data_IF_183438569091
#
_entry.id   IF_183438569091
#
_cell.length_a   1.000
_cell.length_b   1.000
_cell.length_c   1.000
_cell.angle_alpha   90.00
_cell.angle_beta   90.00
_cell.angle_gamma   90.00
#
_symmetry.space_group_name_H-M   'P 1'
#
loop_
_entity.id
_entity.type
_entity.pdbx_description
1 polymer ?
#
# COMPACT_ATOMS: atom_id res chain seq x y z
N UNK A 1 -73.07 -67.29 11.43
CA UNK A 1 -71.99 -67.52 10.77
C UNK A 1 -71.80 -66.53 9.81
N UNK A 2 -70.85 -65.53 9.81
CA UNK A 2 -70.40 -64.60 8.84
C UNK A 2 -70.43 -63.10 9.59
N UNK A 3 -70.15 -62.00 9.99
CA UNK A 3 -69.06 -61.56 9.28
C UNK A 3 -69.30 -60.12 8.46
N UNK A 4 -68.75 -58.64 8.28
CA UNK A 4 -67.41 -58.06 9.58
C UNK A 4 -67.65 -56.57 9.54
N UNK A 5 -66.75 -55.73 10.14
CA UNK A 5 -66.81 -54.45 10.86
C UNK A 5 -66.21 -53.67 9.98
N UNK A 6 -66.80 -52.25 9.92
CA UNK A 6 -65.74 -51.66 9.11
C UNK A 6 -64.83 -50.65 10.46
N UNK A 7 -63.94 -50.30 10.08
CA UNK A 7 -63.12 -49.38 10.72
C UNK A 7 -61.56 -48.86 9.81
N UNK A 8 -62.28 -47.09 10.77
CA UNK A 8 -60.80 -46.26 10.61
C UNK A 8 -59.25 -46.09 10.19
N UNK A 9 -58.74 -45.51 9.36
CA UNK A 9 -57.34 -44.39 10.08
C UNK A 9 -57.36 -43.29 9.56
N UNK A 10 -57.39 -42.00 10.13
CA UNK A 10 -56.35 -40.82 9.81
C UNK A 10 -55.04 -40.75 10.24
N UNK A 11 -54.06 -40.81 9.23
CA UNK A 11 -52.78 -40.67 9.90
C UNK A 11 -52.23 -39.47 9.48
N UNK A 12 -51.34 -38.76 10.83
CA UNK A 12 -50.63 -37.50 11.03
C UNK A 12 -49.76 -37.80 10.42
N UNK A 13 -48.83 -36.84 9.19
CA UNK A 13 -47.58 -36.30 8.96
C UNK A 13 -47.17 -35.44 9.92
N UNK A 14 -46.13 -35.89 10.57
CA UNK A 14 -45.40 -35.05 11.47
C UNK A 14 -44.05 -34.72 10.43
N UNK A 15 -43.43 -33.28 10.26
CA UNK A 15 -42.35 -32.68 9.75
C UNK A 15 -41.39 -32.51 10.39
N UNK A 16 -40.01 -33.16 10.24
CA UNK A 16 -38.94 -32.82 11.00
C UNK A 16 -38.09 -31.54 10.29
N UNK A 17 -37.54 -31.02 10.64
CA UNK A 17 -36.60 -30.01 10.70
C UNK A 17 -35.29 -30.44 10.59
N UNK A 18 -34.99 -30.69 9.23
CA UNK A 18 -33.62 -31.50 8.95
C UNK A 18 -32.32 -30.07 9.47
N UNK A 19 -31.49 -29.64 9.71
CA UNK A 19 -30.47 -29.01 10.29
C UNK A 19 -29.76 -29.40 9.15
N UNK A 20 -29.43 -28.28 8.12
CA UNK A 20 -28.79 -28.17 6.83
C UNK A 20 -27.16 -27.65 7.36
N UNK A 21 -26.48 -28.56 7.34
CA UNK A 21 -24.92 -28.19 7.26
C UNK A 21 -24.96 -27.10 6.37
N UNK A 22 -24.13 -26.23 6.55
CA UNK A 22 -23.64 -24.79 5.85
C UNK A 22 -22.59 -25.08 4.63
N UNK A 23 -22.54 -24.67 3.23
CA UNK A 23 -21.68 -25.42 2.50
C UNK A 23 -20.57 -24.65 2.74
N UNK A 24 -19.52 -25.65 3.20
CA UNK A 24 -17.95 -25.24 3.73
C UNK A 24 -17.46 -24.40 2.92
N UNK A 25 -17.62 -23.48 1.93
CA UNK A 25 -16.52 -22.66 1.48
C UNK A 25 -16.80 -21.75 0.60
N UNK A 26 -18.12 -20.70 1.35
CA UNK A 26 -18.36 -19.59 1.00
C UNK A 26 -17.42 -18.51 1.77
N UNK A 27 -16.90 -17.58 0.88
CA UNK A 27 -15.63 -16.75 1.35
C UNK A 27 -16.25 -15.90 2.54
N UNK A 28 -15.82 -15.51 3.80
CA UNK A 28 -15.98 -14.57 4.37
C UNK A 28 -15.69 -13.57 4.47
N UNK A 29 -16.07 -12.53 5.30
CA UNK A 29 -15.66 -11.35 5.01
C UNK A 29 -14.13 -11.29 5.49
N UNK A 30 -12.93 -10.11 4.86
CA UNK A 30 -12.01 -9.80 5.72
C UNK A 30 -12.25 -9.40 6.71
N UNK A 31 -11.11 -9.02 7.83
CA UNK A 31 -10.95 -8.43 8.31
C UNK A 31 -10.07 -6.92 7.67
N UNK A 32 -10.45 -6.03 8.55
CA UNK A 32 -10.14 -4.62 8.43
C UNK A 32 -9.12 -4.55 9.86
N UNK A 33 -7.92 -4.18 9.71
CA UNK A 33 -6.88 -3.59 11.29
C UNK A 33 -7.07 -2.25 11.52
N UNK A 34 -7.03 -1.62 9.78
CA UNK A 34 -7.48 -0.28 9.80
C UNK A 34 -8.87 0.18 10.61
N UNK A 35 -9.83 -0.54 10.14
CA UNK A 35 -11.15 -0.47 11.05
C UNK A 35 -11.18 -0.85 12.10
N UNK A 36 -10.02 -1.61 13.07
CA UNK A 36 -9.89 -1.81 14.44
C UNK A 36 -9.17 -0.39 15.17
N UNK A 37 -8.58 0.39 14.43
CA UNK A 37 -7.62 1.57 14.84
C UNK A 37 -8.77 2.45 14.65
N UNK A 38 -9.11 2.95 13.01
CA UNK A 38 -10.25 3.83 13.36
C UNK A 38 -11.50 4.26 14.26
N UNK A 39 -12.05 2.36 14.82
CA UNK A 39 -13.13 2.47 15.37
C UNK A 39 -12.84 3.26 16.87
N UNK A 40 -11.55 3.63 17.37
CA UNK A 40 -11.20 4.21 18.58
C UNK A 40 -12.01 5.26 19.13
N UNK A 41 -12.80 6.13 17.91
CA UNK A 41 -13.44 7.46 18.04
C UNK A 41 -15.06 6.77 18.37
N UNK A 42 -15.52 6.04 18.08
CA UNK A 42 -16.89 5.44 18.45
C UNK A 42 -16.97 3.90 19.31
N UNK A 43 -15.86 3.61 19.43
CA UNK A 43 -16.02 2.45 20.70
C UNK A 43 -16.35 2.27 21.69
N UNK A 44 -17.29 1.50 22.50
CA UNK A 44 -17.38 1.49 23.71
C UNK A 44 -16.39 0.56 24.74
N UNK A 45 -15.94 -0.39 24.06
CA UNK A 45 -14.83 -1.49 24.25
C UNK A 45 -13.97 -1.74 23.27
N UNK A 46 -12.77 -2.20 23.58
CA UNK A 46 -12.33 -3.14 22.99
C UNK A 46 -12.04 -4.39 23.35
N UNK A 47 -12.43 -5.43 23.03
CA UNK A 47 -12.37 -7.09 23.82
C UNK A 47 -11.94 -7.91 23.00
N UNK A 48 -11.10 -8.83 23.68
CA UNK A 48 -10.77 -10.20 23.06
C UNK A 48 -11.36 -11.24 23.32
N UNK A 49 -11.72 -12.51 22.54
CA UNK A 49 -13.09 -13.61 23.23
C UNK A 49 -13.34 -14.55 22.21
N UNK A 50 -13.99 -14.99 22.52
CA UNK A 50 -14.65 -16.28 22.19
C UNK A 50 -16.20 -16.33 21.38
N UNK A 51 -16.50 -16.08 20.07
CA UNK A 51 -17.84 -16.22 19.55
C UNK A 51 -18.19 -17.27 20.28
N UNK A 52 -19.40 -17.23 20.26
CA UNK A 52 -20.24 -18.45 20.81
C UNK A 52 -21.37 -19.33 20.08
N UNK A 53 -22.80 -19.01 20.41
CA UNK A 53 -23.63 -19.28 19.24
C UNK A 53 -24.00 -18.29 18.53
N UNK A 54 -24.08 -18.45 17.18
CA UNK A 54 -24.39 -17.80 16.54
C UNK A 54 -25.66 -17.81 15.61
N UNK A 55 -27.14 -16.64 15.63
CA UNK A 55 -27.85 -16.56 15.44
C UNK A 55 -28.34 -15.67 14.09
N UNK A 56 -29.18 -16.08 13.77
CA UNK A 56 -29.39 -14.71 12.64
C UNK A 56 -30.61 -14.28 12.99
N UNK A 57 -31.23 -12.71 13.24
CA UNK A 57 -32.06 -12.00 13.43
C UNK A 57 -33.04 -11.78 11.77
N UNK A 58 -32.45 -11.98 11.19
CA UNK A 58 -33.62 -11.11 9.48
C UNK A 58 -32.55 -11.93 8.41
N UNK A 59 -32.91 -11.07 7.49
CA UNK A 59 -32.20 -11.11 5.77
C UNK A 59 -30.55 -10.56 5.97
N UNK A 60 -30.50 -9.90 6.74
CA UNK A 60 -28.71 -9.33 6.86
C UNK A 60 -28.28 -9.60 7.90
N UNK A 61 -29.17 -9.19 9.62
CA UNK A 61 -28.77 -9.11 10.75
C UNK A 61 -28.35 -10.34 11.39
N UNK A 62 -27.38 -10.62 11.88
CA UNK A 62 -26.82 -11.70 12.69
C UNK A 62 -26.38 -11.12 14.06
N UNK A 63 -26.26 -12.24 14.97
CA UNK A 63 -25.78 -11.91 16.52
C UNK A 63 -25.22 -13.57 16.94
N UNK A 64 -24.40 -12.89 17.80
CA UNK A 64 -23.34 -14.05 18.90
C UNK A 64 -23.67 -14.04 19.86
N UNK A 65 -23.55 -15.07 20.87
CA UNK A 65 -23.10 -15.01 22.08
C UNK A 65 -21.45 -14.58 21.99
N UNK A 66 -20.84 -13.88 22.96
CA UNK A 66 -19.57 -13.55 22.99
C UNK A 66 -19.13 -13.70 24.63
N UNK A 67 -17.86 -14.59 24.52
CA UNK A 67 -17.09 -14.76 26.01
C UNK A 67 -15.93 -13.86 25.99
N UNK A 68 -16.24 -12.83 26.79
CA UNK A 68 -15.04 -11.85 26.99
C UNK A 68 -13.56 -12.39 27.99
N UNK A 69 -12.75 -12.96 27.20
CA UNK A 69 -11.70 -13.22 27.56
C UNK A 69 -10.69 -11.88 28.28
N UNK A 70 -10.32 -11.48 27.50
CA UNK A 70 -9.69 -10.26 28.08
C UNK A 70 -10.50 -8.46 27.76
N UNK A 71 -10.25 -8.14 28.76
CA UNK A 71 -10.54 -6.64 27.70
C UNK A 71 -9.36 -5.51 27.93
N UNK A 72 -9.71 -4.71 26.97
CA UNK A 72 -8.52 -3.97 26.59
C UNK A 72 -8.75 -2.30 26.50
N UNK A 73 -9.82 -1.95 26.32
CA UNK A 73 -10.74 -0.83 27.54
C UNK A 73 -12.42 -1.15 27.02
N UNK A 74 -12.36 0.12 27.78
CA UNK A 74 -14.21 0.11 28.58
C UNK A 74 -14.63 -0.70 29.80
N UNK A 75 -16.02 -0.74 29.81
CA UNK A 75 -16.21 -1.35 31.12
C UNK A 75 -16.48 -2.71 31.60
N UNK A 76 -16.24 -3.48 30.48
CA UNK A 76 -16.44 -4.65 30.38
C UNK A 76 -16.07 -5.44 31.64
N UNK A 77 -16.14 -6.68 31.93
CA UNK A 77 -15.13 -7.48 32.49
C UNK A 77 -14.98 -8.95 32.21
N UNK A 78 -13.88 -9.72 32.55
CA UNK A 78 -12.71 -10.53 32.02
C UNK A 78 -13.99 -11.77 32.47
N UNK A 79 -14.63 -12.83 31.67
CA UNK A 79 -15.18 -13.81 31.91
C UNK A 79 -16.34 -13.02 31.49
N UNK A 80 -17.10 -11.86 30.91
CA UNK A 80 -18.88 -11.48 30.95
C UNK A 80 -18.66 -12.60 29.43
N UNK A 81 -19.80 -12.91 29.90
CA UNK A 81 -20.93 -12.65 28.29
C UNK A 81 -21.79 -11.74 28.10
N UNK A 82 -21.82 -11.33 26.92
CA UNK A 82 -22.27 -10.47 26.27
C UNK A 82 -23.16 -10.87 24.40
N UNK A 83 -23.79 -10.14 24.42
CA UNK A 83 -24.54 -10.69 22.60
C UNK A 83 -23.16 -9.45 21.78
N UNK A 84 -22.79 -9.88 20.78
CA UNK A 84 -22.16 -9.15 19.87
C UNK A 84 -23.22 -9.04 18.50
N UNK A 85 -23.27 -7.75 17.74
CA UNK A 85 -24.17 -8.40 16.22
C UNK A 85 -23.76 -7.60 14.97
N UNK A 86 -23.91 -7.63 13.93
CA UNK A 86 -23.68 -7.55 12.93
C UNK A 86 -24.57 -7.54 11.30
N UNK A 87 -24.17 -7.26 10.44
CA UNK A 87 -24.68 -6.77 9.25
C UNK A 87 -24.03 -7.40 8.19
N UNK A 88 -24.63 -7.99 7.09
CA UNK A 88 -24.03 -9.02 6.32
C UNK A 88 -24.83 -8.12 4.82
N UNK A 89 -24.29 -7.37 4.24
CA UNK A 89 -24.98 -7.00 2.93
C UNK A 89 -25.02 -7.80 1.86
N UNK A 90 -23.43 -8.85 2.22
CA UNK A 90 -23.78 -9.51 0.78
C UNK A 90 -24.24 -11.07 1.81
N UNK A 91 -25.75 -11.41 1.40
CA UNK A 91 -26.49 -12.42 1.45
C UNK A 91 -26.06 -14.00 1.00
N UNK A 92 -25.05 -13.54 0.04
CA UNK A 92 -24.46 -14.93 -0.65
C UNK A 92 -22.75 -15.26 0.40
N UNK A 93 -22.35 -14.46 1.01
CA UNK A 93 -21.52 -14.58 2.07
C UNK A 93 -21.36 -15.93 3.12
N UNK A 94 -20.61 -16.28 3.73
CA UNK A 94 -20.36 -16.99 5.11
C UNK A 94 -20.83 -16.21 6.16
N UNK A 95 -21.30 -16.28 7.43
CA UNK A 95 -21.48 -15.18 8.64
C UNK A 95 -19.97 -14.92 9.01
N UNK A 96 -19.95 -13.09 9.20
CA UNK A 96 -18.39 -13.15 9.51
C UNK A 96 -17.81 -13.50 10.24
N UNK A 97 -18.37 -14.19 11.68
CA UNK A 97 -17.80 -14.99 12.60
C UNK A 97 -18.09 -16.33 12.55
N UNK A 98 -17.53 -17.61 12.93
CA UNK A 98 -17.69 -18.88 13.37
C UNK A 98 -18.07 -19.27 15.00
N UNK A 99 -18.87 -20.02 15.22
CA UNK A 99 -18.38 -20.52 16.96
C UNK A 99 -17.08 -21.29 17.21
N UNK A 100 -17.09 -21.04 18.19
CA UNK A 100 -15.99 -21.16 18.75
C UNK A 100 -14.73 -20.54 18.22
N UNK A 101 -14.66 -19.65 17.59
CA UNK A 101 -13.72 -18.58 16.82
C UNK A 101 -12.95 -17.97 17.99
N UNK A 102 -12.00 -17.21 17.79
CA UNK A 102 -11.59 -15.98 19.05
C UNK A 102 -11.01 -15.76 18.39
N UNK A 103 -11.78 -13.70 18.85
CA UNK A 103 -11.94 -12.53 17.62
C UNK A 103 -11.33 -11.52 18.84
N UNK A 104 -10.80 -10.37 18.58
CA UNK A 104 -10.56 -9.34 18.55
C UNK A 104 -11.47 -8.18 17.91
N UNK A 105 -12.19 -7.62 18.60
CA UNK A 105 -13.27 -6.54 18.14
C UNK A 105 -13.54 -5.52 18.99
N UNK A 106 -13.56 -4.64 17.95
CA UNK A 106 -14.31 -2.72 19.24
C UNK A 106 -15.72 -3.27 18.61
N UNK A 107 -16.26 -2.83 20.19
CA UNK A 107 -18.19 -2.70 20.60
C UNK A 107 -18.22 -1.47 20.66
N UNK A 108 -19.38 -0.99 19.57
CA UNK A 108 -20.16 -0.02 19.68
C UNK A 108 -21.41 0.01 20.58
N UNK A 109 -21.91 0.90 20.61
CA UNK A 109 -23.39 0.61 21.38
C UNK A 109 -24.38 0.18 19.88
N UNK A 110 -25.93 -0.13 20.17
CA UNK A 110 -26.46 -0.23 19.29
C UNK A 110 -26.40 1.15 18.84
N UNK A 111 -26.75 1.59 17.22
CA UNK A 111 -27.46 2.50 17.10
C UNK A 111 -28.83 3.18 16.81
N UNK A 112 -28.81 4.68 17.56
CA UNK A 112 -30.15 4.31 18.49
C UNK A 112 -31.48 4.52 16.99
N UNK A 113 -31.19 5.81 16.38
CA UNK A 113 -31.93 5.54 15.30
C UNK A 113 -31.42 4.96 14.00
N UNK A 114 -31.05 3.73 13.93
CA UNK A 114 -31.00 2.59 13.34
C UNK A 114 -32.23 1.69 12.90
N UNK A 115 -32.66 1.30 12.12
CA UNK A 115 -33.52 0.28 11.44
C UNK A 115 -33.28 -0.85 12.33
N UNK A 116 -31.94 -1.05 12.77
CA UNK A 116 -31.66 -2.07 13.88
C UNK A 116 -31.93 -2.28 15.44
N UNK A 117 -32.01 -1.21 15.98
CA UNK A 117 -32.68 -1.00 17.10
C UNK A 117 -34.17 -1.85 17.24
N UNK A 118 -35.06 -1.55 16.17
CA UNK A 118 -35.92 -2.15 15.86
C UNK A 118 -36.16 -3.44 15.41
N UNK A 119 -34.96 -4.14 15.16
CA UNK A 119 -34.51 -5.62 14.35
C UNK A 119 -34.41 -6.34 16.27
N UNK A 120 -33.83 -5.62 16.93
CA UNK A 120 -33.82 -6.74 18.23
C UNK A 120 -34.77 -7.04 18.94
N UNK A 121 -35.20 -8.04 19.40
CA UNK A 121 -36.17 -7.98 20.69
C UNK A 121 -36.07 -7.13 22.03
N UNK A 122 -36.65 -7.00 22.37
CA UNK A 122 -36.81 -5.40 23.15
C UNK A 122 -35.83 -5.84 24.09
N UNK A 123 -35.65 -7.55 24.84
CA UNK A 123 -35.30 -8.14 26.29
C UNK A 123 -33.81 -7.90 25.25
N UNK A 124 -32.98 -7.95 24.07
CA UNK A 124 -32.07 -7.80 23.78
C UNK A 124 -31.26 -6.66 23.87
N UNK A 125 -32.41 -5.58 24.53
CA UNK A 125 -31.68 -4.23 24.37
C UNK A 125 -31.40 -3.72 26.10
N UNK A 126 -31.19 -4.59 26.92
CA UNK A 126 -30.39 -4.46 28.59
C UNK A 126 -29.35 -3.87 28.09
N UNK A 127 -28.77 -2.94 27.28
CA UNK A 127 -27.27 -2.99 27.02
C UNK A 127 -26.07 -4.05 27.35
N UNK A 128 -26.57 -5.34 27.24
CA UNK A 128 -25.66 -6.42 27.03
C UNK A 128 -25.17 -6.51 25.71
N UNK A 129 -26.25 -5.97 24.85
CA UNK A 129 -25.73 -6.34 23.21
C UNK A 129 -24.88 -5.00 22.38
N UNK A 130 -24.33 -5.41 21.72
CA UNK A 130 -22.81 -4.55 21.11
C UNK A 130 -22.98 -4.47 19.73
N UNK A 131 -22.86 -3.63 18.57
CA UNK A 131 -22.49 -3.80 17.47
C UNK A 131 -20.95 -3.86 17.26
N UNK A 132 -20.39 -4.91 16.40
CA UNK A 132 -19.28 -4.97 15.91
C UNK A 132 -19.21 -3.61 15.28
N UNK A 133 -18.24 -2.42 15.36
CA UNK A 133 -17.96 -1.16 15.04
C UNK A 133 -17.15 -0.90 13.77
N UNK A 134 -17.07 -0.20 13.52
CA UNK A 134 -16.85 0.10 11.82
C UNK A 134 -17.69 -0.44 10.78
N UNK A 135 -19.04 -0.51 10.89
CA UNK A 135 -19.86 -0.99 10.26
C UNK A 135 -20.05 -2.35 10.09
N UNK A 136 -19.22 -3.12 10.95
CA UNK A 136 -19.01 -4.38 11.49
C UNK A 136 -17.43 -4.76 11.40
N UNK A 137 -16.62 -4.33 10.42
CA UNK A 137 -15.41 -4.34 10.32
C UNK A 137 -14.29 -4.54 11.10
N UNK A 138 -14.47 -3.66 12.50
CA UNK A 138 -13.64 -3.61 13.36
C UNK A 138 -13.37 -4.43 14.23
N UNK A 139 -13.02 -6.01 13.53
CA UNK A 139 -12.33 -7.02 13.98
C UNK A 139 -11.21 -7.23 13.70
N UNK A 140 -10.34 -8.91 14.00
CA UNK A 140 -9.56 -9.39 13.96
C UNK A 140 -9.43 -10.94 14.49
N UNK A 141 -9.42 -11.91 13.49
CA UNK A 141 -9.15 -13.09 13.90
C UNK A 141 -8.18 -13.95 14.18
N UNK A 142 -8.36 -14.99 15.49
CA UNK A 142 -7.39 -16.02 16.02
C UNK A 142 -6.28 -14.92 16.51
N UNK A 143 -6.18 -13.59 16.94
CA UNK A 143 -5.24 -13.22 17.60
C UNK A 143 -4.89 -13.71 18.85
N UNK A 144 -3.53 -13.24 18.92
CA UNK A 144 -2.82 -13.54 20.26
C UNK A 144 -3.33 -12.57 21.34
N UNK A 145 -4.33 -12.48 22.40
CA UNK A 145 -4.82 -11.81 23.08
C UNK A 145 -3.79 -11.55 24.11
N UNK A 146 -2.69 -11.78 24.32
CA UNK A 146 -1.98 -11.62 25.25
C UNK A 146 -0.76 -10.27 24.90
N UNK A 147 -0.92 -10.45 23.65
CA UNK A 147 0.21 -9.57 22.48
C UNK A 147 -0.64 -8.16 22.47
N UNK A 148 -1.46 -8.03 23.38
CA UNK A 148 -2.19 -6.44 22.86
C UNK A 148 -2.04 -5.13 23.48
N UNK A 149 -0.67 -5.04 24.47
CA UNK A 149 -0.39 -4.25 25.70
C UNK A 149 -0.22 -2.95 24.70
N UNK A 150 0.35 -3.12 23.22
CA UNK A 150 0.49 -1.44 23.12
C UNK A 150 -0.45 -1.36 22.56
N UNK A 151 -1.59 -1.65 21.93
CA UNK A 151 -3.04 -1.36 21.18
C UNK A 151 -3.89 -1.05 22.29
N UNK A 152 -4.13 -1.60 23.76
CA UNK A 152 -4.25 -1.16 25.05
C UNK A 152 -4.04 0.00 24.87
N UNK A 153 -2.40 0.43 24.97
CA UNK A 153 -2.40 1.77 25.05
C UNK A 153 -2.87 3.04 24.24
N UNK A 154 -2.78 2.48 23.21
CA UNK A 154 -3.50 3.61 22.06
C UNK A 154 -4.97 3.75 22.31
N UNK A 155 -5.90 2.85 22.62
CA UNK A 155 -6.77 2.85 22.48
C UNK A 155 -7.46 3.55 24.22
N UNK A 156 -6.93 3.74 25.22
CA UNK A 156 -6.56 4.08 26.39
C UNK A 156 -7.18 5.78 26.03
N UNK A 157 -6.13 6.56 25.02
CA UNK A 157 -5.45 8.03 25.09
C UNK A 157 -7.07 8.24 24.65
N UNK A 158 -6.92 9.80 25.53
CA UNK A 158 -8.29 10.69 25.00
C UNK A 158 -8.15 11.38 23.52
N UNK A 159 -9.14 11.50 23.04
CA UNK A 159 -9.32 12.03 21.46
C UNK A 159 -8.27 12.61 20.93
N UNK A 160 -7.97 13.95 22.54
CA UNK A 160 -6.72 15.19 21.56
C UNK A 160 -5.50 14.92 21.69
N UNK A 161 -5.28 13.54 22.71
CA UNK A 161 -3.97 12.64 22.37
C UNK A 161 -3.81 12.21 21.55
N UNK A 162 -4.57 11.40 21.23
CA UNK A 162 -4.49 10.82 19.92
C UNK A 162 -4.73 11.16 18.85
N UNK A 163 -4.37 12.51 18.47
CA UNK A 163 -3.74 13.43 17.17
C UNK A 163 -2.82 13.83 17.22
N UNK A 164 -2.36 13.78 18.74
CA UNK A 164 -0.76 14.51 19.14
C UNK A 164 0.22 13.65 19.32
N UNK A 165 1.01 13.88 19.69
CA UNK A 165 2.55 13.17 20.29
C UNK A 165 2.40 11.82 20.80
N UNK A 166 1.46 11.78 22.13
CA UNK A 166 0.79 10.78 22.52
C UNK A 166 0.55 9.41 21.42
N UNK A 167 -0.56 10.25 20.67
CA UNK A 167 -1.11 8.76 19.58
C UNK A 167 -0.12 8.58 18.58
N UNK A 168 0.92 9.62 18.15
CA UNK A 168 2.10 8.92 17.31
C UNK A 168 3.13 8.01 18.16
N UNK A 169 3.36 8.27 19.22
CA UNK A 169 4.03 7.28 19.63
C UNK A 169 3.48 5.72 20.14
N UNK A 170 2.18 6.09 20.53
CA UNK A 170 1.28 4.38 20.76
C UNK A 170 1.24 3.85 19.54
N UNK A 171 0.71 4.98 18.47
CA UNK A 171 0.73 4.22 17.02
C UNK A 171 2.45 3.37 16.53
N UNK A 172 3.29 3.75 16.70
CA UNK A 172 4.87 3.40 16.57
C UNK A 172 5.41 2.29 17.16
N UNK A 173 4.93 2.35 18.53
CA UNK A 173 4.60 0.90 19.43
C UNK A 173 3.78 -0.07 18.95
N UNK A 174 2.85 0.32 18.12
CA UNK A 174 1.95 -0.89 17.87
C UNK A 174 2.52 -1.17 16.88
N UNK A 175 2.89 -0.98 15.85
CA UNK A 175 4.35 -0.49 14.42
C UNK A 175 5.16 -1.50 15.08
N UNK A 176 5.67 -1.68 16.23
CA UNK A 176 6.74 -2.33 16.83
C UNK A 176 5.88 -3.45 17.48
N UNK A 177 4.41 -4.14 17.52
CA UNK A 177 3.92 -5.27 18.21
C UNK A 177 4.12 -6.27 17.26
N UNK A 178 4.07 -7.64 18.30
CA UNK A 178 3.65 -8.72 17.01
C UNK A 178 3.01 -9.17 16.16
N UNK A 179 1.75 -8.32 16.60
CA UNK A 179 0.35 -8.78 15.76
C UNK A 179 0.77 -7.80 13.70
N UNK A 180 1.30 -8.80 12.69
CA UNK A 180 2.06 -7.99 11.94
C UNK A 180 0.40 -7.43 11.18
N UNK A 181 -0.87 -7.88 10.86
CA UNK A 181 -1.77 -6.88 10.74
C UNK A 181 -1.88 -5.48 11.21
N UNK A 182 -2.20 -5.69 12.29
CA UNK A 182 -2.28 -4.31 13.19
C UNK A 182 -0.72 -3.44 13.18
N UNK A 183 0.31 -4.18 13.48
CA UNK A 183 1.31 -3.45 13.19
C UNK A 183 1.26 -2.65 11.94
N UNK A 184 1.05 -3.08 10.66
CA UNK A 184 1.38 -2.45 9.41
C UNK A 184 -0.02 -1.83 9.38
N UNK A 185 -0.73 -1.67 9.57
CA UNK A 185 -2.05 -0.69 9.56
C UNK A 185 -1.59 0.49 10.63
N UNK A 186 -0.94 0.07 11.82
CA UNK A 186 -0.24 1.42 12.69
C UNK A 186 0.30 2.00 12.05
N UNK A 187 1.42 1.60 11.25
CA UNK A 187 2.06 1.91 10.62
C UNK A 187 2.08 3.02 9.48
N UNK A 188 0.93 2.55 8.75
CA UNK A 188 0.41 3.34 7.88
C UNK A 188 -0.40 4.52 7.89
N UNK A 189 -1.25 4.39 9.25
CA UNK A 189 -2.24 5.43 10.00
C UNK A 189 -0.88 6.42 10.39
N UNK A 190 0.32 5.39 10.59
CA UNK A 190 1.06 6.91 11.25
C UNK A 190 1.31 7.81 9.92
N UNK A 191 1.71 7.48 8.92
CA UNK A 191 2.19 7.66 8.06
C UNK A 191 1.09 8.81 7.00
N UNK A 192 -0.15 8.62 7.65
CA UNK A 192 -0.84 9.14 7.28
C UNK A 192 -1.84 10.45 7.78
N UNK A 193 -1.96 9.75 8.99
CA UNK A 193 -2.11 11.22 10.26
C UNK A 193 -1.83 11.86 10.53
N UNK A 194 0.07 11.93 10.46
CA UNK A 194 0.94 12.69 11.04
C UNK A 194 2.07 13.06 10.25
N UNK A 195 2.67 14.21 10.62
CA UNK A 195 3.78 14.82 9.36
C UNK A 195 4.50 15.69 10.49
N UNK A 196 5.38 16.15 9.95
CA UNK A 196 6.64 16.63 10.19
C UNK A 196 6.78 16.48 11.86
N UNK A 197 7.41 17.11 12.58
CA UNK A 197 8.02 17.24 13.92
C UNK A 197 7.74 16.36 14.68
N UNK A 198 5.79 15.46 15.05
CA UNK A 198 5.86 14.60 15.53
C UNK A 198 5.50 13.43 14.81
N UNK A 199 6.82 12.80 13.94
CA UNK A 199 7.13 11.60 13.58
C UNK A 199 8.21 11.53 13.84
N UNK A 200 9.11 12.80 13.90
CA UNK A 200 10.59 13.25 14.04
C UNK A 200 11.05 12.87 15.93
N UNK A 201 9.83 13.34 16.72
CA UNK A 201 10.15 12.58 18.04
C UNK A 201 10.83 11.64 18.37
N UNK A 202 11.71 11.47 19.77
CA UNK A 202 12.68 10.65 19.92
C UNK A 202 11.76 8.91 20.19
N UNK A 203 10.70 9.25 21.10
CA UNK A 203 9.65 8.06 20.70
C UNK A 203 9.18 7.58 19.81
N UNK A 204 8.98 8.03 19.13
CA UNK A 204 8.13 7.65 17.74
C UNK A 204 9.22 7.20 17.02
N UNK A 205 10.52 7.58 16.70
CA UNK A 205 11.18 7.04 15.71
C UNK A 205 11.74 5.95 16.47
N UNK A 206 12.25 5.87 17.51
CA UNK A 206 12.50 4.59 18.54
C UNK A 206 11.47 3.13 18.38
N UNK A 207 10.26 3.60 18.35
CA UNK A 207 9.06 2.73 17.83
C UNK A 207 9.05 2.69 16.19
N UNK A 208 9.48 3.23 15.51
CA UNK A 208 9.75 2.49 13.73
C UNK A 208 11.24 2.04 13.84
N UNK A 209 12.19 2.78 14.60
CA UNK A 209 13.13 1.44 14.68
C UNK A 209 13.33 -0.04 15.19
N UNK A 210 12.32 0.10 16.09
CA UNK A 210 11.94 -1.22 16.33
C UNK A 210 11.51 -2.18 15.56
N UNK A 211 10.29 -1.46 14.56
CA UNK A 211 9.52 -2.05 13.50
C UNK A 211 10.50 -2.80 12.39
N UNK A 212 11.21 -2.06 12.39
CA UNK A 212 12.66 -1.98 11.43
C UNK A 212 13.35 -3.54 11.76
N UNK A 213 13.89 -3.58 13.47
CA UNK A 213 14.54 -4.38 14.06
C UNK A 213 14.06 -5.50 14.11
N UNK A 214 12.70 -5.95 14.37
CA UNK A 214 12.21 -7.08 15.31
C UNK A 214 10.30 -7.30 14.29
N UNK A 215 10.64 -6.44 13.34
CA UNK A 215 9.26 -6.76 12.71
C UNK A 215 9.59 -7.64 11.40
N UNK A 216 8.17 -8.30 10.97
CA UNK A 216 7.93 -9.18 9.40
C UNK A 216 8.62 -8.29 8.67
N UNK A 217 9.07 -9.08 7.43
CA UNK A 217 9.02 -8.43 6.29
C UNK A 217 8.34 -7.31 6.05
N UNK A 218 6.94 -7.39 6.04
CA UNK A 218 5.89 -6.41 5.30
C UNK A 218 6.30 -5.19 6.48
N UNK A 219 6.01 -5.80 7.50
CA UNK A 219 6.34 -4.53 9.09
C UNK A 219 7.45 -3.49 8.26
N UNK A 220 8.79 -4.34 8.41
CA UNK A 220 10.03 -3.42 7.67
C UNK A 220 9.45 -3.21 6.86
N UNK A 221 8.91 -3.58 5.32
CA UNK A 221 8.73 -2.61 4.24
C UNK A 221 7.78 -1.05 4.46
N UNK A 222 7.16 -1.59 5.36
CA UNK A 222 6.07 0.03 5.74
C UNK A 222 6.78 0.56 6.62
N UNK A 223 7.55 0.63 7.25
CA UNK A 223 8.60 1.17 8.12
C UNK A 223 9.13 1.59 7.18
N UNK A 224 9.96 0.68 6.67
CA UNK A 224 11.39 1.44 5.76
C UNK A 224 10.43 2.92 4.64
N UNK A 225 8.93 2.12 3.69
CA UNK A 225 7.84 3.28 3.26
C UNK A 225 7.99 4.50 3.75
N UNK A 226 7.43 4.24 5.50
CA UNK A 226 7.14 5.78 5.84
C UNK A 226 8.31 6.39 6.19
N UNK A 227 9.56 5.83 6.43
CA UNK A 227 10.80 6.61 6.59
C UNK A 227 11.78 7.33 5.15
N UNK A 228 11.16 6.77 4.18
CA UNK A 228 11.67 7.27 2.96
C UNK A 228 10.45 8.33 2.88
N UNK A 229 9.13 8.32 2.87
CA UNK A 229 8.15 9.27 2.66
C UNK A 229 8.30 10.31 3.30
N UNK A 230 8.90 10.24 4.58
CA UNK A 230 8.62 11.52 5.59
C UNK A 230 10.08 11.98 5.39
N UNK A 231 10.74 11.21 5.40
CA UNK A 231 12.62 12.36 5.61
C UNK A 231 13.02 11.83 6.79
N UNK A 232 12.97 10.76 7.46
CA UNK A 232 13.09 10.39 9.22
C UNK A 232 14.56 9.92 8.99
N UNK A 233 15.70 10.89 8.68
CA UNK A 233 16.92 10.87 8.66
C UNK A 233 17.33 10.37 10.72
N UNK A 234 16.58 10.46 11.35
CA UNK A 234 16.98 10.22 12.42
C UNK A 234 16.87 7.75 12.20
N UNK A 235 16.41 7.90 11.62
CA UNK A 235 16.58 6.27 11.28
C UNK A 235 17.81 6.01 10.19
N UNK A 236 18.52 6.61 10.09
CA UNK A 236 20.10 6.10 9.53
C UNK A 236 20.45 4.93 10.03
N UNK A 237 20.75 4.61 11.07
CA UNK A 237 21.51 3.79 11.94
C UNK A 237 20.62 2.19 11.37
N UNK A 238 19.17 2.07 11.76
CA UNK A 238 18.78 0.66 11.58
C UNK A 238 18.28 0.64 9.94
N UNK A 239 18.47 1.51 9.44
CA UNK A 239 18.15 1.17 8.24
C UNK A 239 19.43 0.99 7.05
N UNK A 240 20.15 1.71 7.62
CA UNK A 240 21.91 1.12 7.11
C UNK A 240 21.76 -0.20 7.66
N UNK A 241 21.58 -0.83 8.99
CA UNK A 241 21.75 -1.98 9.26
C UNK A 241 20.73 -3.18 8.48
N UNK A 242 19.46 -3.05 8.23
CA UNK A 242 18.60 -3.45 6.72
C UNK A 242 19.68 -3.54 5.70
N UNK A 243 20.15 -2.58 4.77
CA UNK A 243 20.24 -2.22 3.87
C UNK A 243 22.01 -3.12 3.64
N UNK A 244 22.68 -3.63 4.77
CA UNK A 244 24.01 -4.18 4.83
C UNK A 244 23.17 -5.70 5.28
N UNK A 245 22.31 -5.99 5.08
CA UNK A 245 21.92 -7.31 5.28
C UNK A 245 21.52 -8.30 4.22
N UNK A 246 21.49 -9.84 4.11
CA UNK A 246 21.28 -10.67 3.27
C UNK A 246 20.46 -10.44 2.29
N UNK A 247 19.04 -9.65 2.74
CA UNK A 247 17.72 -10.27 2.36
C UNK A 247 18.12 -9.38 1.31
N UNK A 248 17.74 -9.28 0.15
CA UNK A 248 17.74 -8.73 -1.66
C UNK A 248 16.73 -7.45 -1.53
N UNK A 249 15.08 -7.85 -1.16
CA UNK A 249 14.64 -7.35 -1.15
C UNK A 249 14.09 -6.11 -0.46
N UNK A 250 14.38 -6.23 1.06
CA UNK A 250 14.38 -5.27 2.23
C UNK A 250 15.74 -4.31 1.83
N UNK A 251 17.16 -4.94 1.71
CA UNK A 251 18.40 -4.20 1.62
C UNK A 251 17.99 -3.23 0.35
N UNK A 252 17.49 -3.22 -0.65
CA UNK A 252 17.13 -2.80 -1.99
C UNK A 252 16.07 -1.56 -1.54
N UNK A 253 15.17 -2.24 -0.46
CA UNK A 253 14.27 -1.00 -0.41
C UNK A 253 14.92 0.07 0.98
N UNK A 254 15.90 -0.11 1.60
CA UNK A 254 16.66 0.44 2.75
C UNK A 254 17.15 1.41 1.80
N UNK A 255 18.13 0.74 0.68
CA UNK A 255 19.57 2.00 -0.43
C UNK A 255 18.36 2.65 -0.65
N UNK A 256 17.32 2.42 -1.68
CA UNK A 256 16.47 3.37 -1.66
C UNK A 256 15.79 4.48 -1.72
N UNK A 257 15.78 4.33 0.22
CA UNK A 257 15.55 5.35 1.34
C UNK A 257 16.54 6.07 1.34
N UNK A 258 18.09 5.46 1.60
CA UNK A 258 18.99 6.43 1.97
C UNK A 258 19.47 7.23 0.55
N UNK A 259 18.95 7.02 -0.24
CA UNK A 259 19.57 7.39 -1.53
C UNK A 259 18.38 8.97 -1.89
N UNK A 260 17.41 8.54 -1.19
CA UNK A 260 16.22 9.47 -0.96
C UNK A 260 17.18 10.91 0.01
N UNK A 261 17.46 10.29 0.84
CA UNK A 261 18.41 10.91 1.73
C UNK A 261 19.67 11.96 1.35
N UNK A 262 19.95 11.63 0.00
CA UNK A 262 21.44 11.40 0.13
C UNK A 262 23.22 11.11 0.19
N UNK A 263 22.25 10.36 1.04
CA UNK A 263 23.07 9.50 2.46
C UNK A 263 24.67 8.93 1.52
N UNK A 264 25.74 9.40 2.52
CA UNK A 264 27.32 9.66 1.74
C UNK A 264 27.48 7.96 1.94
N UNK A 265 26.95 7.11 2.65
CA UNK A 265 27.97 5.59 2.44
C UNK A 265 27.20 5.15 0.82
N UNK A 266 26.13 5.89 0.05
CA UNK A 266 26.09 5.18 -1.09
C UNK A 266 27.13 5.31 -2.24
N UNK A 267 28.31 6.09 -2.16
CA UNK A 267 29.31 6.44 -3.05
C UNK A 267 30.06 5.14 -2.62
N UNK A 268 30.51 4.78 -1.35
CA UNK A 268 31.20 3.49 -0.98
C UNK A 268 30.74 2.69 -1.50
N UNK A 269 29.39 2.03 -1.67
CA UNK A 269 29.17 1.22 -2.41
C UNK A 269 28.75 1.17 -4.05
N UNK A 270 29.11 2.28 -4.22
CA UNK A 270 28.52 2.42 -5.82
C UNK A 270 29.15 1.49 -7.19
N UNK A 271 30.92 1.29 -6.56
CA UNK A 271 31.70 0.77 -7.37
C UNK A 271 31.70 -1.06 -7.40
N UNK A 272 31.27 -1.08 -6.19
CA UNK A 272 30.75 -2.73 -5.86
C UNK A 272 29.37 -2.61 -6.84
N UNK A 273 27.89 -1.97 -6.64
CA UNK A 273 27.22 -2.31 -7.66
C UNK A 273 27.07 -2.18 -8.85
N UNK A 274 27.31 -1.03 -9.53
CA UNK A 274 27.81 -1.33 -10.66
C UNK A 274 28.54 -2.29 -11.49
N UNK A 275 29.51 -2.86 -10.57
CA UNK A 275 29.80 -4.29 -11.30
C UNK A 275 29.41 -5.63 -10.93
N UNK A 276 28.42 -5.51 -10.08
CA UNK A 276 27.13 -6.30 -9.74
C UNK A 276 27.02 -7.35 -10.65
N UNK A 277 26.88 -9.05 -10.92
CA UNK A 277 25.95 -9.45 -11.64
C UNK A 277 24.62 -9.15 -11.50
N UNK A 278 23.93 -9.02 -10.29
CA UNK A 278 22.79 -8.82 -10.22
C UNK A 278 22.24 -7.57 -10.69
N UNK A 279 20.91 -7.90 -11.48
CA UNK A 279 20.44 -6.45 -12.01
C UNK A 279 20.57 -5.34 -10.91
N UNK A 280 19.50 -5.62 -10.00
CA UNK A 280 18.92 -4.81 -8.97
C UNK A 280 19.82 -3.93 -8.90
N UNK A 281 21.15 -4.61 -8.32
CA UNK A 281 22.33 -3.49 -7.88
C UNK A 281 23.16 -2.79 -8.60
N UNK A 282 22.82 -2.77 -9.76
CA UNK A 282 23.63 -2.23 -11.14
C UNK A 282 21.94 -0.91 -11.49
N UNK A 283 20.71 -1.24 -11.48
CA UNK A 283 20.23 -0.18 -11.18
C UNK A 283 19.89 0.88 -10.84
N UNK A 284 20.28 -0.10 -8.92
CA UNK A 284 20.13 0.65 -7.88
C UNK A 284 21.13 1.82 -8.17
N UNK A 285 22.73 1.49 -8.75
CA UNK A 285 23.59 1.85 -8.74
C UNK A 285 23.81 3.17 -9.94
N UNK A 286 22.72 2.65 -11.46
CA UNK A 286 22.73 4.22 -11.91
C UNK A 286 21.80 5.36 -11.31
N UNK A 287 20.41 4.70 -10.55
CA UNK A 287 20.17 5.52 -9.71
C UNK A 287 21.35 6.54 -9.00
N UNK A 288 21.63 5.91 -8.67
CA UNK A 288 22.44 6.76 -7.39
C UNK A 288 23.62 7.35 -8.61
N UNK A 289 24.57 6.88 -8.69
CA UNK A 289 25.39 8.18 -10.09
C UNK A 289 24.91 9.12 -10.49
N UNK A 290 23.51 9.12 -11.40
CA UNK A 290 23.09 9.86 -11.84
C UNK A 290 22.22 11.10 -10.49
N UNK A 291 22.01 10.80 -8.97
CA UNK A 291 21.65 11.76 -8.46
C UNK A 291 23.24 12.29 -7.82
N UNK A 292 24.06 11.81 -7.96
CA UNK A 292 25.47 12.11 -7.05
C UNK A 292 26.33 12.57 -8.49
N UNK A 293 25.64 12.83 -9.29
CA UNK A 293 26.98 13.28 -10.29
C UNK A 293 28.11 12.58 -10.63
N UNK A 294 28.73 10.78 -10.64
CA UNK A 294 29.38 10.00 -10.47
C UNK A 294 29.61 9.46 -11.95
N UNK A 295 30.49 10.58 -12.78
CA UNK A 295 30.63 10.35 -14.28
C UNK A 295 31.34 9.14 -14.34
N UNK A 296 32.01 8.62 -13.90
CA UNK A 296 32.47 7.31 -14.37
C UNK A 296 31.44 6.05 -14.71
N UNK A 297 30.73 6.34 -13.36
CA UNK A 297 29.48 4.86 -13.16
C UNK A 297 28.40 5.64 -14.29
N UNK A 298 28.31 6.52 -14.33
CA UNK A 298 27.20 7.09 -15.30
C UNK A 298 27.78 6.66 -16.62
N UNK A 299 28.82 6.70 -17.07
CA UNK A 299 29.67 6.21 -18.41
C UNK A 299 29.71 4.30 -18.63
N UNK A 300 29.94 4.02 -17.40
CA UNK A 300 29.89 2.32 -17.25
C UNK A 300 28.34 2.05 -17.29
N UNK A 301 27.24 3.14 -16.73
CA UNK A 301 25.53 3.11 -17.05
C UNK A 301 25.20 2.66 -18.11
N UNK A 302 25.34 3.84 -18.58
CA UNK A 302 24.89 3.77 -20.30
C UNK A 302 25.36 2.97 -21.43
N UNK A 303 26.40 2.04 -20.92
CA UNK A 303 27.08 1.06 -21.90
C UNK A 303 26.61 -0.31 -21.71
N UNK A 304 25.85 -0.21 -20.06
CA UNK A 304 25.12 -1.79 -19.74
C UNK A 304 24.22 -2.21 -20.82
N UNK A 305 24.88 -3.96 -20.42
CA UNK A 305 23.69 -4.59 -21.29
C UNK A 305 22.52 -4.43 -21.01
N UNK A 306 22.02 -4.33 -20.00
CA UNK A 306 20.29 -4.46 -19.58
C UNK A 306 19.83 -3.28 -20.05
N UNK A 307 19.02 -3.16 -20.94
CA UNK A 307 17.91 -1.85 -20.79
C UNK A 307 17.02 -0.87 -19.57
N UNK A 308 17.19 -1.72 -18.67
CA UNK A 308 16.41 -1.95 -17.23
C UNK A 308 17.45 -0.20 -16.43
N UNK A 309 18.39 -0.65 -16.93
CA UNK A 309 19.96 0.00 -16.29
C UNK A 309 20.04 1.58 -16.75
N UNK A 310 20.03 1.30 -18.42
CA UNK A 310 19.83 2.06 -19.12
C UNK A 310 19.12 3.59 -18.93
N UNK A 311 17.61 2.94 -18.93
CA UNK A 311 16.50 3.49 -18.82
C UNK A 311 16.29 3.99 -17.30
N UNK A 312 17.09 3.48 -16.40
CA UNK A 312 17.17 3.87 -14.36
C UNK A 312 17.80 5.09 -15.08
N UNK A 313 18.66 5.29 -15.37
CA UNK A 313 19.64 5.91 -15.74
C UNK A 313 19.30 7.00 -15.73
N UNK A 314 18.49 6.98 -17.41
CA UNK A 314 17.71 7.91 -18.28
C UNK A 314 16.78 8.87 -17.37
N UNK A 315 16.27 7.98 -16.07
CA UNK A 315 14.70 8.66 -15.26
C UNK A 315 15.66 9.15 -14.27
N UNK A 316 16.63 8.99 -13.67
CA UNK A 316 17.50 9.75 -13.07
C UNK A 316 18.42 10.80 -12.71
N UNK A 317 18.45 10.98 -14.34
CA UNK A 317 19.43 12.10 -14.44
C UNK A 317 18.85 13.35 -14.33
N UNK A 318 19.13 14.21 -13.98
CA UNK A 318 18.66 15.69 -13.35
C UNK A 318 18.36 16.41 -15.07
N UNK A 319 17.28 16.81 -15.21
CA UNK A 319 17.76 18.09 -16.42
C UNK A 319 17.95 19.18 -16.19
N UNK A 320 19.17 19.20 -16.33
CA UNK A 320 20.01 20.13 -16.65
C UNK A 320 20.94 20.16 -17.55
N UNK A 321 21.51 21.08 -18.42
CA UNK A 321 22.30 20.94 -19.65
C UNK A 321 23.64 20.23 -19.45
N UNK A 322 23.94 20.28 -18.26
CA UNK A 322 25.58 19.32 -17.91
C UNK A 322 25.38 18.13 -18.27
N UNK A 323 23.95 17.54 -18.21
CA UNK A 323 23.79 15.40 -18.40
C UNK A 323 23.41 15.83 -19.88
N UNK A 324 22.88 16.56 -21.05
CA UNK A 324 22.70 16.86 -21.86
C UNK A 324 23.48 15.73 -22.37
N UNK A 325 24.54 15.66 -22.77
CA UNK A 325 26.08 14.78 -23.50
C UNK A 325 25.38 13.11 -23.25
N UNK A 326 25.05 12.58 -22.10
CA UNK A 326 24.66 11.36 -21.57
C UNK A 326 23.23 10.78 -22.45
N UNK A 327 22.70 12.16 -22.22
CA UNK A 327 21.25 11.94 -22.05
C UNK A 327 21.03 11.61 -24.03
N UNK A 328 21.71 12.69 -24.57
CA UNK A 328 21.71 12.46 -25.79
C UNK A 328 22.40 11.17 -26.38
N UNK A 329 23.32 10.65 -25.58
CA UNK A 329 23.65 9.20 -25.95
C UNK A 329 22.67 8.27 -25.52
N UNK A 330 21.86 8.40 -24.89
CA UNK A 330 20.58 7.55 -24.49
C UNK A 330 19.29 7.77 -25.46
N UNK A 331 19.40 8.77 -25.98
CA UNK A 331 18.52 8.97 -26.97
C UNK A 331 18.61 8.23 -28.31
N UNK A 332 19.38 8.01 -28.50
CA UNK A 332 19.90 6.81 -29.88
C UNK A 332 20.16 5.21 -29.17
N UNK A 333 20.09 4.80 -27.85
CA UNK A 333 19.56 3.73 -27.37
C UNK A 333 18.43 2.68 -28.33
N UNK A 334 19.07 1.31 -28.16
CA UNK A 334 18.39 0.32 -29.31
C UNK A 334 17.09 0.11 -28.46
N UNK A 335 16.84 0.42 -27.15
CA UNK A 335 15.60 0.13 -26.98
C UNK A 335 14.42 1.26 -26.59
N UNK A 336 13.10 1.64 -26.80
CA UNK A 336 12.58 2.34 -26.78
C UNK A 336 11.82 3.05 -25.95
N UNK A 337 11.98 2.30 -24.80
CA UNK A 337 12.02 2.86 -23.27
C UNK A 337 12.93 3.60 -22.81
N UNK A 338 13.97 3.66 -23.57
CA UNK A 338 15.04 4.49 -23.18
C UNK A 338 15.19 5.55 -23.51
N UNK A 339 14.86 5.45 -24.83
CA UNK A 339 14.96 6.63 -25.56
C UNK A 339 13.37 7.38 -25.25
N UNK A 340 12.95 7.27 -25.02
CA UNK A 340 11.18 8.03 -24.55
C UNK A 340 11.33 8.71 -23.57
N UNK A 341 12.13 8.15 -22.46
CA UNK A 341 12.74 8.14 -21.24
C UNK A 341 13.49 9.93 -21.38
N UNK A 342 14.84 9.47 -22.42
CA UNK A 342 15.88 10.61 -22.49
C UNK A 342 14.84 11.56 -23.32
N UNK A 343 14.43 11.38 -24.75
CA UNK A 343 13.53 12.37 -24.84
C UNK A 343 13.24 13.55 -24.09
N UNK A 344 11.71 12.70 -23.11
CA UNK A 344 11.24 13.48 -22.15
C UNK A 344 12.22 14.45 -21.15
N UNK A 345 13.05 13.64 -21.21
CA UNK A 345 13.96 14.22 -19.84
C UNK A 345 14.85 15.31 -20.69
N UNK A 346 15.54 15.01 -21.93
CA UNK A 346 16.10 16.69 -22.66
C UNK A 346 15.04 17.45 -22.81
N UNK A 347 13.84 17.20 -23.18
CA UNK A 347 12.38 18.14 -23.38
C UNK A 347 12.85 19.49 -22.11
N UNK A 348 12.75 18.70 -20.88
CA UNK A 348 12.91 19.14 -19.49
C UNK A 348 13.88 20.08 -18.62
N UNK A 349 14.96 19.94 -19.45
CA UNK A 349 16.08 20.77 -19.83
C UNK A 349 15.75 22.06 -20.74
N UNK A 350 14.13 22.06 -21.51
CA UNK A 350 13.98 23.31 -22.12
C UNK A 350 14.50 23.50 -23.23
N UNK A 351 14.16 24.84 -23.41
CA UNK A 351 15.33 25.86 -24.76
C UNK A 351 17.02 25.45 -24.79
N UNK A 352 17.56 25.29 -23.59
CA UNK A 352 19.10 24.94 -23.98
C UNK A 352 19.37 23.53 -24.72
N UNK A 353 18.08 22.94 -24.56
CA UNK A 353 18.52 21.58 -25.11
C UNK A 353 18.05 21.80 -26.61
N UNK A 354 17.57 22.61 -27.46
CA UNK A 354 17.13 23.01 -28.99
C UNK A 354 18.29 22.50 -29.95
N UNK A 355 19.56 23.43 -29.94
CA UNK A 355 20.73 23.23 -30.57
C UNK A 355 21.31 21.78 -30.78
N UNK A 356 21.22 20.99 -29.59
CA UNK A 356 21.26 19.49 -29.53
C UNK A 356 20.65 18.56 -30.20
N UNK A 357 19.18 18.84 -30.16
CA UNK A 357 18.51 18.08 -30.25
C UNK A 357 18.03 18.38 -31.84
N UNK A 358 18.43 19.68 -32.44
CA UNK A 358 18.02 19.56 -33.70
C UNK A 358 19.05 18.90 -34.66
N UNK A 359 20.89 19.07 -33.81
CA UNK A 359 21.78 18.41 -34.74
C UNK A 359 21.13 17.00 -34.30
N UNK A 360 20.69 16.52 -33.34
CA UNK A 360 20.43 14.93 -33.14
C UNK A 360 19.26 14.49 -34.73
N UNK A 361 18.71 15.23 -34.56
CA UNK A 361 17.22 15.13 -35.29
C UNK A 361 18.08 14.97 -37.10
N UNK A 362 18.91 16.20 -37.32
CA UNK A 362 19.36 16.26 -38.51
C UNK A 362 20.60 15.04 -38.89
N UNK A 363 21.18 14.85 -37.76
CA UNK A 363 22.69 13.66 -38.09
C UNK A 363 22.81 12.54 -37.70
N UNK A 364 21.94 12.38 -36.52
CA UNK A 364 20.97 10.89 -35.85
C UNK A 364 21.16 10.05 -36.67
N UNK A 365 21.05 8.82 -36.57
CA UNK A 365 20.33 7.56 -37.21
C UNK A 365 19.12 7.59 -37.43
N UNK A 366 18.16 7.02 -38.11
CA UNK A 366 16.83 7.32 -37.74
C UNK A 366 16.47 7.14 -36.57
N UNK A 367 16.66 6.12 -35.63
CA UNK A 367 16.43 6.45 -34.17
C UNK A 367 16.64 7.41 -33.43
N UNK A 368 17.97 7.52 -33.29
CA UNK A 368 18.03 9.08 -32.69
C UNK A 368 17.49 9.99 -33.48
N UNK A 369 16.92 10.11 -34.64
CA UNK A 369 16.66 11.55 -35.45
C UNK A 369 14.84 11.37 -34.55
N UNK A 370 14.22 10.23 -34.41
CA UNK A 370 12.86 10.14 -34.37
C UNK A 370 12.65 10.26 -33.02
N UNK A 371 13.32 9.68 -31.86
CA UNK A 371 13.79 10.35 -30.16
C UNK A 371 13.94 11.74 -30.24
N UNK A 372 14.78 12.24 -30.94
CA UNK A 372 15.07 13.59 -31.19
C UNK A 372 13.75 14.92 -31.68
N UNK A 373 12.57 14.17 -32.52
CA UNK A 373 11.54 14.21 -32.95
C UNK A 373 10.56 14.27 -31.95
N UNK A 374 10.49 13.83 -30.96
CA UNK A 374 9.75 13.47 -30.02
C UNK A 374 9.95 14.71 -28.87
N UNK A 375 11.41 14.71 -28.39
CA UNK A 375 11.54 15.65 -27.59
C UNK A 375 11.48 16.95 -28.19
N UNK A 376 11.59 17.39 -29.39
CA UNK A 376 11.13 18.91 -30.07
C UNK A 376 9.71 18.88 -29.56
N UNK A 377 8.85 17.50 -29.75
CA UNK A 377 7.39 17.92 -29.69
C UNK A 377 7.20 17.74 -28.33
N UNK A 378 7.84 17.56 -27.62
CA UNK A 378 7.22 17.70 -26.03
C UNK A 378 7.87 19.02 -25.49
N UNK A 379 9.01 20.30 -26.51
CA UNK A 379 9.27 21.37 -26.12
C UNK A 379 8.16 22.11 -26.48
N UNK A 380 6.82 21.95 -27.42
CA UNK A 380 5.80 23.09 -27.69
C UNK A 380 6.37 23.66 -28.93
N UNK A 381 6.22 25.16 -28.73
CA UNK A 381 5.89 25.80 -29.58
C UNK A 381 7.23 26.21 -29.70
N UNK A 382 8.17 25.83 -29.20
CA UNK A 382 9.75 26.35 -28.54
C UNK A 382 10.50 25.65 -30.16
N UNK A 383 9.80 24.49 -30.28
CA UNK A 383 10.42 23.82 -31.61
C UNK A 383 9.86 23.83 -32.74
N UNK A 384 8.97 24.57 -32.35
CA UNK A 384 8.02 24.73 -33.89
C UNK A 384 9.02 24.92 -35.32
N UNK A 385 9.38 25.94 -35.52
CA UNK A 385 10.13 26.08 -36.61
C UNK A 385 11.69 25.04 -36.91
N UNK A 386 11.74 24.28 -36.19
CA UNK A 386 13.09 23.15 -36.31
C UNK A 386 11.95 22.18 -36.35
N UNK A 387 10.54 21.32 -36.03
CA UNK A 387 10.12 20.67 -36.95
C UNK A 387 9.19 20.97 -37.97
N UNK A 388 8.78 22.50 -38.24
CA UNK A 388 8.73 22.54 -39.73
C UNK A 388 9.64 22.71 -40.49
N UNK A 389 10.68 22.56 -40.67
CA UNK A 389 11.79 22.08 -41.54
C UNK A 389 12.16 20.78 -41.84
N UNK A 390 12.14 20.34 -40.30
CA UNK A 390 12.36 18.45 -40.60
C UNK A 390 11.22 18.23 -41.36
N UNK A 391 9.90 18.23 -41.21
CA UNK A 391 8.97 17.61 -41.68
C UNK A 391 9.07 18.07 -43.43
N UNK A 392 9.46 18.71 -43.81
CA UNK A 392 9.52 19.55 -45.30
C UNK A 392 10.58 19.07 -45.77
N UNK A 393 11.89 18.71 -45.28
CA UNK A 393 13.49 18.78 -45.86
C UNK A 393 14.23 17.52 -45.46
N UNK A 394 13.59 16.69 -44.19
CA UNK A 394 14.84 15.83 -43.44
C UNK A 394 14.75 14.31 -44.85
N UNK A 395 15.78 13.88 -44.52
CA UNK A 395 16.40 12.69 -46.15
C UNK A 395 14.89 11.63 -45.63
N UNK A 396 15.03 11.28 -44.24
CA UNK A 396 14.16 10.27 -43.90
C UNK A 396 12.75 10.15 -44.08
N UNK A 397 11.90 9.77 -44.68
CA UNK A 397 10.49 10.05 -44.72
C UNK A 397 9.90 9.48 -43.11
N UNK A 398 10.42 8.62 -42.64
CA UNK A 398 9.53 8.76 -41.24
C UNK A 398 9.57 9.29 -40.31
N UNK A 399 10.95 9.89 -40.26
CA UNK A 399 11.17 11.44 -39.64
C UNK A 399 10.17 12.61 -40.16
N UNK A 400 10.39 12.71 -41.75
CA UNK A 400 9.45 13.90 -41.78
C UNK A 400 8.37 13.28 -41.58
N UNK A 401 7.26 12.33 -41.55
CA UNK A 401 6.05 11.94 -40.87
C UNK A 401 6.01 11.97 -39.56
N UNK A 402 7.05 11.45 -39.03
CA UNK A 402 7.06 12.06 -37.52
C UNK A 402 6.48 13.47 -36.98
N UNK A 403 7.33 14.22 -37.51
CA UNK A 403 7.71 15.93 -37.69
C UNK A 403 6.25 16.62 -37.92
N UNK A 404 5.81 15.87 -38.88
CA UNK A 404 4.28 16.74 -39.49
C UNK A 404 3.11 16.03 -38.36
N UNK A 405 3.40 14.91 -37.98
CA UNK A 405 2.42 14.19 -36.47
C UNK A 405 2.90 15.32 -35.34
N UNK A 406 3.73 15.29 -35.06
CA UNK A 406 4.25 16.59 -34.15
C UNK A 406 3.58 17.35 -34.06
N UNK A 407 3.62 18.21 -35.30
CA UNK A 407 2.64 19.81 -35.69
C UNK A 407 1.50 19.59 -35.73
N UNK A 408 0.79 18.53 -35.64
CA UNK A 408 -0.70 18.10 -35.52
C UNK A 408 -0.88 18.10 -36.90
N UNK A 409 -0.51 17.52 -37.74
CA UNK A 409 -1.17 17.72 -39.33
C UNK A 409 -1.15 16.36 -39.82
N UNK A 410 -2.36 16.29 -40.26
CA UNK A 410 -3.06 14.51 -40.67
C UNK A 410 -2.28 14.13 -41.72
N UNK A 411 -1.72 13.00 -41.18
CA UNK A 411 -1.25 11.86 -42.35
C UNK A 411 -2.55 11.66 -43.83
N UNK A 412 -1.45 12.37 -44.84
CA UNK A 412 -2.04 12.23 -46.03
C UNK A 412 -2.30 10.80 -46.39
N UNK A 413 -3.70 10.41 -46.45
CA UNK A 413 -4.13 8.86 -46.78
C UNK A 413 -3.72 9.00 -48.64
N UNK A 414 -2.84 7.88 -48.31
CA UNK A 414 -2.17 7.30 -49.64
C UNK A 414 -3.33 6.64 -50.89
#
# INVERSE_FOLDING_TARGET
>A
MGYAHLCSSFALLGALAGCTANPPDLPRAQEDPKAVLAAVSVAQAYVCGQVGRIARIDRTGYRAEFLVQQVLSGMLGSGERLEIAWEELATQRAPRFAKGETVLVALSALPATALWLHRFPPQLRDGKTFAVAAQGDAFLREPRCERFGALKSYVALEPNERTGRKGAQALAELGASSDERLAMAALEMLGTTFEGSALRHEAVTQGIARALGHGSAATRKAALDLARRHQLKELRAPILQIAQSDSTDLSRLAWEALLSWKDPELDERLAAWSSSSALEWRVLAAKVAAATDKQQVIEQAIKDPSPLVRQALAEHLPPESKFLPWLLVLLGDPEQGVQRTAAIKIAQVGPAALSALEEAALRGNARKAAAAVLALAELGETSQAILERLAAEHPEESVRQLAALALGRPQAEH
#
